data_IF_755743764365
#
_entry.id   IF_755743764365
#
_cell.length_a   1.000
_cell.length_b   1.000
_cell.length_c   1.000
_cell.angle_alpha   90.00
_cell.angle_beta   90.00
_cell.angle_gamma   90.00
#
_symmetry.space_group_name_H-M   'P 1'
#
loop_
_entity.id
_entity.type
_entity.pdbx_description
1 polymer ?
#
# COMPACT_ATOMS: atom_id res chain seq x y z
N UNK A 1 -45.27 -61.88 -12.30
CA UNK A 1 -43.30 -61.77 -12.98
C UNK A 1 -43.33 -61.01 -14.01
N UNK A 2 -43.69 -59.84 -14.33
CA UNK A 2 -41.94 -59.02 -13.50
C UNK A 2 -42.57 -57.31 -13.75
N UNK A 3 -42.32 -56.64 -12.51
CA UNK A 3 -42.32 -54.78 -12.19
C UNK A 3 -41.16 -54.77 -13.32
N UNK A 4 -41.22 -52.79 -13.59
CA UNK A 4 -40.61 -52.32 -14.76
C UNK A 4 -39.06 -52.12 -14.70
N UNK A 5 -38.46 -52.38 -15.75
CA UNK A 5 -37.21 -51.51 -15.70
C UNK A 5 -37.35 -49.99 -16.19
N UNK A 6 -36.78 -49.18 -14.82
CA UNK A 6 -35.71 -48.60 -14.94
C UNK A 6 -35.69 -47.33 -15.84
N UNK A 7 -36.28 -46.14 -15.78
CA UNK A 7 -35.53 -45.27 -16.27
C UNK A 7 -33.95 -44.86 -15.93
N UNK A 8 -33.39 -44.77 -16.67
CA UNK A 8 -32.07 -44.43 -17.23
C UNK A 8 -31.93 -43.06 -17.03
N UNK A 9 -32.01 -42.63 -15.81
CA UNK A 9 -31.14 -40.86 -15.45
C UNK A 9 -30.18 -41.41 -15.97
N UNK A 10 -29.38 -40.29 -17.31
CA UNK A 10 -28.32 -39.79 -16.95
C UNK A 10 -28.05 -38.49 -16.45
N UNK A 11 -27.34 -38.87 -15.41
CA UNK A 11 -26.30 -38.00 -14.20
C UNK A 11 -25.39 -37.28 -14.98
N UNK A 12 -25.36 -35.68 -15.30
CA UNK A 12 -24.47 -35.58 -16.02
C UNK A 12 -23.27 -35.25 -14.78
N UNK A 13 -22.07 -35.95 -15.17
CA UNK A 13 -20.80 -35.57 -14.03
C UNK A 13 -20.80 -34.55 -13.84
N UNK A 14 -20.69 -33.97 -12.71
CA UNK A 14 -19.96 -32.62 -12.15
C UNK A 14 -19.21 -32.01 -12.74
N UNK A 15 -19.04 -31.06 -13.25
CA UNK A 15 -17.51 -30.14 -14.17
C UNK A 15 -16.71 -30.42 -12.98
N UNK A 16 -15.52 -30.85 -13.95
CA UNK A 16 -14.06 -30.24 -12.54
C UNK A 16 -14.47 -29.44 -12.05
N UNK A 17 -14.51 -29.17 -10.49
CA UNK A 17 -14.52 -27.97 -9.80
C UNK A 17 -12.94 -26.61 -10.06
N UNK A 18 -13.82 -25.69 -10.57
CA UNK A 18 -12.59 -24.72 -10.91
C UNK A 18 -12.69 -24.43 -9.14
N UNK A 19 -11.71 -24.88 -8.66
CA UNK A 19 -10.91 -24.63 -7.31
C UNK A 19 -9.50 -24.55 -7.18
N UNK A 20 -9.80 -23.30 -8.35
CA UNK A 20 -8.24 -22.56 -8.22
C UNK A 20 -8.59 -20.84 -8.05
N UNK A 21 -9.83 -20.80 -7.60
CA UNK A 21 -9.97 -19.51 -6.83
C UNK A 21 -9.38 -19.00 -5.68
N UNK A 22 -8.20 -18.61 -5.59
CA UNK A 22 -7.55 -18.43 -4.59
C UNK A 22 -6.12 -18.78 -3.85
N UNK A 23 -5.37 -19.66 -4.89
CA UNK A 23 -4.29 -19.44 -4.19
C UNK A 23 -3.78 -18.02 -4.39
N UNK A 24 -3.51 -17.92 -3.13
CA UNK A 24 -2.95 -16.44 -2.78
C UNK A 24 -1.61 -16.60 -2.93
N UNK A 25 -1.25 -15.33 -3.77
CA UNK A 25 0.23 -15.87 -4.37
C UNK A 25 1.31 -15.33 -2.98
N UNK A 26 1.43 -16.34 -2.36
CA UNK A 26 2.57 -16.06 -1.15
C UNK A 26 3.66 -14.89 -1.77
N UNK A 27 4.19 -13.87 -1.53
CA UNK A 27 4.74 -13.33 -1.86
C UNK A 27 5.54 -13.53 -0.46
N UNK A 28 7.00 -13.86 -1.68
CA UNK A 28 8.57 -14.17 -0.43
C UNK A 28 8.82 -12.74 -0.37
N UNK A 29 9.87 -12.81 0.83
CA UNK A 29 10.44 -11.65 1.57
C UNK A 29 11.14 -11.16 0.49
N UNK A 30 12.52 -11.64 -0.65
CA UNK A 30 12.81 -11.61 -1.65
C UNK A 30 12.14 -11.18 -2.63
N UNK A 31 11.12 -11.63 -3.23
CA UNK A 31 10.20 -10.92 -4.48
C UNK A 31 9.91 -9.66 -3.50
N UNK A 32 9.36 -9.27 -2.30
CA UNK A 32 9.16 -8.31 -1.88
C UNK A 32 9.52 -7.39 -2.38
N UNK A 33 10.75 -7.72 -1.85
CA UNK A 33 12.42 -6.71 -1.64
C UNK A 33 12.67 -6.25 -2.98
N UNK A 34 12.35 -7.47 -3.79
CA UNK A 34 12.59 -6.94 -5.09
C UNK A 34 11.63 -6.08 -6.08
N UNK A 35 10.79 -6.06 -5.70
CA UNK A 35 9.55 -5.61 -6.22
C UNK A 35 9.31 -3.89 -5.33
N UNK A 36 10.43 -3.61 -4.19
CA UNK A 36 10.32 -2.40 -3.39
C UNK A 36 11.22 -1.80 -4.27
N UNK A 37 12.35 -2.50 -4.59
CA UNK A 37 13.86 -1.77 -5.27
C UNK A 37 13.19 -1.68 -6.61
N UNK A 38 12.53 -2.16 -7.51
CA UNK A 38 11.81 -1.51 -8.95
C UNK A 38 11.07 -0.53 -8.73
N UNK A 39 10.09 -0.82 -7.36
CA UNK A 39 8.97 0.70 -7.34
C UNK A 39 10.28 2.04 -7.09
N UNK A 40 10.77 1.52 -6.60
CA UNK A 40 11.84 3.15 -6.23
C UNK A 40 12.41 3.24 -7.00
N UNK A 41 13.06 2.51 -8.40
CA UNK A 41 13.36 2.85 -9.29
C UNK A 41 12.53 3.72 -10.54
N UNK A 42 11.46 2.78 -10.64
CA UNK A 42 10.16 3.93 -11.25
C UNK A 42 9.54 4.78 -10.40
N UNK A 43 9.68 5.35 -9.59
CA UNK A 43 9.45 6.27 -8.51
C UNK A 43 10.51 7.53 -9.07
N UNK A 44 12.06 6.98 -8.89
CA UNK A 44 12.96 7.93 -9.43
C UNK A 44 13.08 8.40 -10.93
N UNK A 45 12.31 7.53 -11.48
CA UNK A 45 11.85 7.75 -13.47
C UNK A 45 11.01 8.29 -13.14
N UNK A 46 9.61 9.13 -12.45
CA UNK A 46 8.68 9.92 -12.77
C UNK A 46 7.61 8.89 -13.04
N UNK A 47 7.51 7.60 -12.69
CA UNK A 47 6.78 6.38 -12.92
C UNK A 47 6.01 6.14 -11.95
N UNK A 48 5.36 6.87 -11.58
CA UNK A 48 4.91 6.72 -10.00
C UNK A 48 3.53 5.77 -10.16
N UNK A 49 2.91 5.68 -11.25
CA UNK A 49 1.55 4.62 -11.17
C UNK A 49 2.27 3.58 -11.87
N UNK A 50 3.34 3.10 -12.29
CA UNK A 50 4.07 1.65 -12.25
C UNK A 50 4.37 1.43 -10.66
N UNK A 51 5.01 2.21 -10.23
CA UNK A 51 5.60 2.14 -8.55
C UNK A 51 4.34 1.63 -8.09
N UNK A 52 3.35 2.30 -7.67
CA UNK A 52 1.81 2.18 -7.38
C UNK A 52 1.19 0.58 -7.41
N UNK A 53 1.44 0.42 -8.60
CA UNK A 53 0.80 -0.81 -8.77
C UNK A 53 1.83 -2.14 -8.63
N UNK A 54 3.01 -1.96 -8.58
CA UNK A 54 3.75 -3.11 -8.17
C UNK A 54 3.57 -3.08 -6.37
N UNK A 55 3.53 -1.79 -5.50
CA UNK A 55 3.38 -1.49 -4.46
C UNK A 55 2.06 -2.22 -3.90
N UNK A 56 1.26 -2.20 -4.62
CA UNK A 56 -0.60 -2.78 -4.06
C UNK A 56 0.01 -4.03 -4.32
N UNK A 57 0.53 -4.57 -4.89
CA UNK A 57 1.06 -6.43 -4.98
C UNK A 57 1.13 -6.98 -3.60
N UNK A 58 2.23 -5.82 -3.03
CA UNK A 58 2.70 -6.45 -1.60
C UNK A 58 2.28 -6.18 -0.47
N UNK A 59 1.43 -4.65 -0.34
CA UNK A 59 1.12 -4.15 0.84
C UNK A 59 -0.18 -4.79 1.00
N UNK A 60 -0.80 -5.95 0.71
CA UNK A 60 -1.63 -6.38 1.51
C UNK A 60 -2.01 -7.51 2.63
N UNK A 61 -0.42 -8.51 1.70
CA UNK A 61 0.23 -9.38 2.78
C UNK A 61 0.95 -8.75 3.61
N UNK A 62 2.02 -7.69 3.63
CA UNK A 62 3.02 -7.11 4.38
C UNK A 62 2.48 -5.91 4.96
N UNK A 63 1.38 -5.60 5.31
CA UNK A 63 0.25 -4.43 5.97
C UNK A 63 0.89 -3.49 6.83
N UNK A 64 2.42 -4.43 7.55
CA UNK A 64 2.85 -4.05 8.93
C UNK A 64 4.49 -3.70 8.71
N UNK A 65 4.76 -4.29 7.25
CA UNK A 65 6.28 -3.67 7.44
C UNK A 65 6.53 -1.61 6.66
N UNK A 66 7.03 -1.34 7.93
CA UNK A 66 6.83 0.13 8.04
C UNK A 66 7.71 0.57 6.50
N UNK A 67 8.74 0.48 5.98
CA UNK A 67 9.85 0.54 5.23
C UNK A 67 8.96 0.65 3.74
N UNK A 68 7.96 -0.34 3.48
CA UNK A 68 6.97 -0.49 2.69
C UNK A 68 5.89 0.32 2.34
N UNK A 69 5.27 0.51 3.51
CA UNK A 69 4.33 1.97 3.75
C UNK A 69 5.35 3.00 3.70
N UNK A 70 6.43 3.16 3.98
CA UNK A 70 6.97 4.67 3.50
C UNK A 70 6.70 4.65 2.16
N UNK A 71 7.53 3.72 1.35
CA UNK A 71 7.81 3.90 -0.38
C UNK A 71 5.91 4.21 -0.87
N UNK A 72 4.60 3.34 -0.20
CA UNK A 72 3.49 3.49 -0.83
C UNK A 72 2.84 4.83 -0.67
N UNK A 73 3.01 5.47 0.56
CA UNK A 73 3.02 6.83 1.30
C UNK A 73 3.03 7.99 0.09
N UNK A 74 4.26 7.82 -0.62
CA UNK A 74 5.12 8.89 -1.49
C UNK A 74 4.47 8.33 -2.95
N UNK A 75 4.01 7.19 -3.23
CA UNK A 75 3.56 6.24 -4.54
C UNK A 75 2.31 7.24 -4.79
N UNK A 76 1.62 6.95 -3.22
CA UNK A 76 0.30 7.62 -3.24
C UNK A 76 -0.08 9.34 -3.34
N UNK A 77 1.03 9.93 -2.67
CA UNK A 77 0.72 11.36 -2.68
C UNK A 77 1.77 12.19 -4.24
N UNK A 78 2.71 11.00 -5.15
CA UNK A 78 2.28 11.36 -6.39
C UNK A 78 1.47 10.78 -7.38
N UNK A 79 1.00 9.88 -7.13
CA UNK A 79 -0.85 9.70 -7.98
C UNK A 79 -1.25 11.03 -7.76
N UNK A 80 -1.73 11.81 -6.71
CA UNK A 80 -2.53 12.33 -5.94
C UNK A 80 -3.69 11.36 -5.35
N UNK A 81 -3.25 10.63 -4.67
CA UNK A 81 -4.44 9.84 -4.14
C UNK A 81 -4.20 10.03 -2.33
N UNK A 82 -4.62 11.17 -2.11
CA UNK A 82 -4.47 11.99 -0.72
C UNK A 82 -5.02 11.08 0.44
N UNK A 83 -6.25 10.75 0.26
CA UNK A 83 -6.96 10.12 1.16
C UNK A 83 -6.61 8.70 1.89
N UNK A 84 -5.94 7.91 0.50
CA UNK A 84 -4.91 6.76 0.29
C UNK A 84 -3.56 6.80 1.22
N UNK A 85 -3.28 7.90 0.87
CA UNK A 85 -1.50 8.42 1.36
C UNK A 85 -2.02 8.69 3.05
N UNK A 86 -3.06 9.33 3.52
CA UNK A 86 -3.31 9.18 4.65
C UNK A 86 -3.56 8.50 5.89
N UNK A 87 -4.68 7.46 4.90
CA UNK A 87 -4.92 6.34 5.83
C UNK A 87 -3.45 5.37 5.64
N UNK A 88 -2.29 5.08 4.67
CA UNK A 88 -1.03 4.55 5.45
C UNK A 88 -0.58 5.29 6.13
N UNK A 89 -0.37 6.74 6.40
CA UNK A 89 0.32 7.38 7.27
C UNK A 89 -0.04 7.41 8.97
N UNK A 90 -1.52 6.75 9.21
CA UNK A 90 -2.15 6.58 10.29
C UNK A 90 -1.82 5.18 10.57
N UNK A 91 -1.70 4.56 9.26
CA UNK A 91 -1.00 3.05 10.19
C UNK A 91 0.96 3.03 10.54
N UNK A 92 1.17 3.61 9.31
CA UNK A 92 2.52 3.99 9.87
C UNK A 92 2.96 4.59 11.19
N UNK A 93 2.12 5.77 11.85
CA UNK A 93 1.88 6.30 12.80
C UNK A 93 1.85 5.32 14.48
N UNK A 94 1.31 4.38 14.01
CA UNK A 94 1.10 3.27 14.71
C UNK A 94 1.79 2.30 14.61
N UNK A 95 2.76 2.17 13.78
CA UNK A 95 3.83 0.72 13.39
C UNK A 95 5.44 2.01 13.97
N UNK A 96 5.79 2.85 13.46
CA UNK A 96 7.03 3.85 13.01
C UNK A 96 7.58 4.54 14.70
N UNK A 97 7.91 3.51 15.66
CA UNK A 97 8.32 4.21 17.29
C UNK A 97 9.49 5.14 16.92
N UNK A 98 9.80 5.02 15.74
CA UNK A 98 11.58 6.25 15.47
C UNK A 98 11.24 6.97 15.24
N UNK A 99 11.88 8.14 16.20
CA UNK A 99 11.82 9.10 16.64
C UNK A 99 11.81 10.56 15.27
N UNK A 100 12.99 9.51 14.38
CA UNK A 100 13.81 10.21 13.30
C UNK A 100 12.88 10.76 12.24
N UNK A 101 11.69 9.66 12.39
CA UNK A 101 10.87 9.00 11.18
C UNK A 101 9.65 10.64 11.47
N UNK A 102 9.50 10.72 12.82
CA UNK A 102 8.57 11.72 12.57
C UNK A 102 8.80 13.33 12.02
N UNK A 103 9.63 13.53 11.67
CA UNK A 103 9.82 15.17 10.57
C UNK A 103 9.41 14.72 9.36
N UNK A 104 10.20 13.90 8.54
CA UNK A 104 9.50 13.48 7.38
C UNK A 104 8.05 12.50 7.46
N UNK A 105 7.40 12.24 8.17
CA UNK A 105 6.02 11.17 8.48
C UNK A 105 5.19 13.14 8.54
N UNK A 106 5.66 13.84 9.08
CA UNK A 106 4.81 14.92 9.33
C UNK A 106 5.00 15.86 8.09
N UNK A 107 6.27 16.14 7.31
CA UNK A 107 5.64 16.66 5.73
C UNK A 107 5.08 16.07 4.74
N UNK A 108 5.55 14.64 4.65
CA UNK A 108 4.70 13.61 3.65
C UNK A 108 2.81 13.89 4.11
N UNK A 109 2.77 14.30 5.47
CA UNK A 109 1.05 14.27 6.14
C UNK A 109 0.57 15.51 5.56
N UNK A 110 1.36 16.58 5.17
CA UNK A 110 1.23 17.94 4.85
C UNK A 110 0.81 17.78 3.35
N UNK A 111 1.40 17.15 2.67
CA UNK A 111 1.46 16.98 1.08
C UNK A 111 -0.05 15.74 1.00
N UNK A 112 -0.29 14.90 1.70
CA UNK A 112 -1.29 14.17 1.49
C UNK A 112 -2.37 14.97 1.92
N UNK A 113 -2.68 15.37 2.64
CA UNK A 113 -3.42 16.71 3.33
C UNK A 113 -3.65 17.46 2.00
N UNK A 114 -2.69 17.89 1.07
CA UNK A 114 -2.92 18.94 -0.19
C UNK A 114 -3.27 18.21 -0.82
N UNK A 115 -2.83 16.79 -1.48
CA UNK A 115 -3.70 15.90 -2.21
C UNK A 115 -5.16 15.74 -2.19
N UNK A 116 -5.85 15.69 -0.44
CA UNK A 116 -6.65 15.27 -0.44
C UNK A 116 -8.00 16.87 -0.27
N UNK A 117 -7.50 18.15 -0.58
CA UNK A 117 -7.71 19.52 -0.73
C UNK A 117 -7.99 19.80 0.52
N UNK A 118 -7.40 19.06 1.41
CA UNK A 118 -7.66 19.77 3.07
C UNK A 118 -6.36 20.58 3.09
N UNK A 119 -6.51 21.83 1.89
CA UNK A 119 -5.59 23.05 2.48
C UNK A 119 -5.32 23.69 3.69
N UNK A 120 -5.91 23.65 4.51
CA UNK A 120 -6.17 24.49 5.49
C UNK A 120 -5.24 23.90 6.74
N UNK A 121 -5.54 22.05 6.84
CA UNK A 121 -5.06 21.55 7.50
C UNK A 121 -3.47 21.25 7.13
N UNK A 122 -3.15 20.70 5.73
CA UNK A 122 -1.73 20.95 5.25
C UNK A 122 -1.19 21.94 5.38
N UNK A 123 -1.52 23.46 5.57
CA UNK A 123 -0.83 24.80 5.25
C UNK A 123 -0.59 24.70 7.11
N UNK A 124 -1.13 24.35 8.23
CA UNK A 124 -1.29 24.59 9.88
C UNK A 124 -0.05 23.49 9.85
N UNK A 125 0.15 21.92 9.48
CA UNK A 125 1.02 21.13 9.98
C UNK A 125 2.03 21.22 9.22
N UNK A 126 2.64 21.73 7.96
CA UNK A 126 3.87 22.13 7.14
C UNK A 126 4.65 23.57 7.86
N UNK A 127 3.74 24.43 8.76
CA UNK A 127 4.08 25.84 9.57
C UNK A 127 4.89 24.75 10.88
N UNK A 128 3.74 24.30 11.36
CA UNK A 128 4.67 22.87 12.79
C UNK A 128 5.95 22.23 12.18
N UNK A 129 6.04 21.43 10.72
CA UNK A 129 7.17 21.44 10.20
C UNK A 129 8.23 22.24 9.89
N UNK A 130 8.31 23.09 9.65
CA UNK A 130 9.14 24.40 9.16
C UNK A 130 9.70 24.88 10.33
N UNK A 131 8.89 25.26 11.27
CA UNK A 131 9.27 25.38 12.86
C UNK A 131 10.02 24.55 13.63
N UNK A 132 10.01 22.97 13.66
CA UNK A 132 10.37 21.92 14.04
C UNK A 132 11.86 21.75 13.78
N UNK A 133 12.16 22.01 12.31
CA UNK A 133 13.43 21.90 11.75
C UNK A 133 13.82 22.91 11.56
N UNK A 134 13.57 24.06 11.48
CA UNK A 134 14.52 25.15 11.85
C UNK A 134 14.72 25.20 13.31
N UNK A 135 14.35 24.77 14.52
CA UNK A 135 14.44 24.18 15.75
C UNK A 135 15.68 23.37 15.99
N UNK A 136 15.70 21.97 15.14
CA UNK A 136 16.56 21.21 15.23
C UNK A 136 17.92 21.88 15.82
N UNK A 137 18.91 21.52 16.29
CA UNK A 137 20.63 21.98 16.14
C UNK A 137 21.08 21.06 14.87
N UNK A 138 21.72 21.75 13.99
CA UNK A 138 22.45 21.29 12.67
C UNK A 138 23.87 20.65 13.88
N UNK A 139 23.97 19.13 14.01
CA UNK A 139 25.06 18.63 14.58
C UNK A 139 25.85 18.22 13.35
N UNK A 140 26.86 19.14 13.45
CA UNK A 140 27.89 18.97 11.96
C UNK A 140 28.61 17.82 12.86
#
# INVERSE_FOLDING_TARGET
MAAPDGEQHLTPAPPPHLSRAGEVLHITRRERDLLCALSYVHLACGQSAQSLALLQIVAHEHSYDVELLRILVYALISEGHGDDALAALDRLDKLDDDPSSRLPLMVLRSHALRQAGRMAEARALFKSYVSLRSAAPIKQ
#
